data_IF_324208940505
#
_entry.id   IF_324208940505
#
_cell.length_a   1.000
_cell.length_b   1.000
_cell.length_c   1.000
_cell.angle_alpha   90.00
_cell.angle_beta   90.00
_cell.angle_gamma   90.00
#
_symmetry.space_group_name_H-M   'P 1'
#
loop_
_entity.id
_entity.type
_entity.pdbx_description
1 polymer ?
#
# COMPACT_ATOMS: atom_id res chain seq x y z
N UNK A 1 22.20 -15.74 -27.47
CA UNK A 1 21.62 -14.10 -26.68
C UNK A 1 21.67 -13.20 -27.31
N UNK A 2 23.09 -12.65 -27.50
CA UNK A 2 23.08 -11.34 -28.31
C UNK A 2 22.65 -11.16 -29.65
N UNK A 3 22.67 -11.72 -30.57
CA UNK A 3 22.06 -11.85 -31.65
C UNK A 3 20.80 -11.56 -31.54
N UNK A 4 19.70 -11.99 -30.88
CA UNK A 4 18.21 -12.36 -31.03
C UNK A 4 18.31 -11.01 -30.87
N UNK A 5 18.75 -10.63 -29.02
CA UNK A 5 18.36 -8.83 -28.45
C UNK A 5 18.42 -8.23 -29.78
N UNK A 6 19.90 -8.48 -29.94
CA UNK A 6 20.20 -7.15 -31.54
C UNK A 6 18.74 -7.28 -32.45
N UNK A 7 18.53 -8.54 -32.75
CA UNK A 7 17.40 -8.21 -33.75
C UNK A 7 16.69 -7.58 -33.02
N UNK A 8 15.56 -8.14 -31.91
CA UNK A 8 14.38 -7.59 -31.50
C UNK A 8 14.48 -6.16 -31.31
N UNK A 9 15.73 -5.32 -30.84
CA UNK A 9 15.96 -3.49 -30.68
C UNK A 9 15.21 -3.61 -32.19
N UNK A 10 16.35 -3.95 -33.33
CA UNK A 10 16.14 -3.41 -34.33
C UNK A 10 14.88 -3.77 -34.83
N UNK A 11 13.97 -5.05 -34.96
CA UNK A 11 12.26 -4.95 -35.53
C UNK A 11 11.63 -3.88 -34.64
N UNK A 12 11.94 -4.12 -33.21
CA UNK A 12 10.76 -3.13 -32.79
C UNK A 12 11.14 -1.62 -33.27
N UNK A 13 12.43 -0.97 -33.14
CA UNK A 13 13.01 0.38 -33.57
C UNK A 13 12.70 0.82 -34.47
N UNK A 14 12.43 -0.32 -35.78
CA UNK A 14 11.93 -0.27 -37.07
C UNK A 14 10.13 -0.59 -37.52
N UNK A 15 9.29 -1.10 -36.48
CA UNK A 15 8.06 -1.48 -35.72
C UNK A 15 7.34 -0.17 -35.95
N UNK A 16 6.30 0.17 -36.47
CA UNK A 16 5.33 1.47 -36.34
C UNK A 16 4.38 0.91 -35.57
N UNK A 17 3.67 1.63 -35.00
CA UNK A 17 2.20 1.03 -34.02
C UNK A 17 1.29 0.18 -34.75
N UNK A 18 1.46 0.34 -36.25
CA UNK A 18 0.39 -0.23 -36.94
C UNK A 18 0.98 -1.95 -37.27
N UNK A 19 2.34 -2.17 -36.93
CA UNK A 19 2.97 -3.27 -36.78
C UNK A 19 2.60 -3.62 -35.48
N UNK A 20 3.08 -3.40 -34.71
CA UNK A 20 2.63 -3.36 -33.02
C UNK A 20 1.02 -4.00 -33.15
N UNK A 21 -0.01 -2.89 -33.60
CA UNK A 21 -1.68 -3.62 -33.77
C UNK A 21 -2.04 -4.87 -34.50
N UNK A 22 -0.72 -5.10 -35.75
CA UNK A 22 -1.17 -6.20 -36.61
C UNK A 22 -0.78 -7.41 -35.86
N UNK A 23 0.13 -7.69 -34.89
CA UNK A 23 0.97 -8.82 -34.12
C UNK A 23 -0.66 -9.06 -32.81
N UNK A 24 -0.94 -7.66 -31.63
CA UNK A 24 -1.86 -8.41 -31.62
C UNK A 24 -3.19 -8.48 -31.76
N UNK A 25 -3.59 -8.49 -33.21
CA UNK A 25 -5.11 -9.11 -33.83
C UNK A 25 -4.71 -10.55 -34.00
N UNK A 26 -3.65 -10.81 -34.32
CA UNK A 26 -3.51 -12.47 -34.46
C UNK A 26 -4.31 -13.61 -33.24
N UNK A 27 -4.70 -14.53 -33.26
CA UNK A 27 -4.98 -15.12 -32.76
C UNK A 27 -3.69 -16.09 -32.27
N UNK A 28 -3.66 -16.61 -30.47
CA UNK A 28 -2.21 -16.84 -29.97
C UNK A 28 -1.65 -18.04 -31.36
N UNK A 29 -2.34 -19.23 -31.56
CA UNK A 29 -2.07 -19.99 -32.53
C UNK A 29 -1.48 -19.51 -34.01
N UNK A 30 -2.05 -18.66 -34.23
CA UNK A 30 -1.21 -17.39 -35.16
C UNK A 30 0.08 -16.99 -34.89
N UNK A 31 0.07 -16.41 -33.72
CA UNK A 31 1.08 -15.63 -33.02
C UNK A 31 2.15 -16.79 -32.87
N UNK A 32 2.15 -17.94 -32.26
CA UNK A 32 2.98 -19.14 -32.18
C UNK A 32 3.60 -19.78 -32.91
N UNK A 33 2.60 -19.96 -34.21
CA UNK A 33 3.16 -20.44 -35.64
C UNK A 33 4.27 -19.30 -36.03
N UNK A 34 3.85 -17.99 -36.10
CA UNK A 34 4.75 -16.95 -36.41
C UNK A 34 6.26 -17.38 -35.68
N UNK A 35 5.94 -16.73 -34.36
CA UNK A 35 7.10 -16.83 -33.32
C UNK A 35 8.08 -18.10 -33.89
N UNK A 36 7.48 -19.33 -33.85
CA UNK A 36 8.22 -20.31 -34.85
C UNK A 36 8.80 -20.31 -35.85
N UNK A 37 8.08 -19.77 -37.15
CA UNK A 37 8.49 -19.68 -38.37
C UNK A 37 9.62 -18.42 -38.15
N UNK A 38 9.72 -17.48 -37.33
CA UNK A 38 10.89 -16.72 -37.29
C UNK A 38 12.06 -17.15 -36.63
N UNK A 39 12.40 -18.36 -36.37
CA UNK A 39 13.20 -18.77 -35.41
C UNK A 39 13.70 -18.00 -34.78
N UNK A 40 12.73 -17.44 -33.78
CA UNK A 40 13.26 -16.80 -32.85
C UNK A 40 12.58 -17.70 -31.55
N UNK A 41 13.19 -18.15 -30.24
CA UNK A 41 13.10 -18.74 -29.17
C UNK A 41 11.97 -18.19 -28.32
N UNK A 42 11.34 -17.79 -28.66
CA UNK A 42 9.86 -16.74 -27.91
C UNK A 42 8.51 -17.58 -28.24
N UNK A 43 8.15 -17.78 -26.98
CA UNK A 43 6.50 -17.78 -26.71
C UNK A 43 5.81 -16.38 -27.40
N UNK A 44 4.55 -16.76 -28.14
CA UNK A 44 3.55 -15.88 -28.42
C UNK A 44 3.41 -14.68 -27.28
N UNK A 45 2.78 -15.39 -26.39
CA UNK A 45 2.34 -13.98 -25.18
C UNK A 45 3.56 -13.39 -24.27
N UNK A 46 5.05 -14.08 -24.48
CA UNK A 46 6.16 -13.06 -24.36
C UNK A 46 6.29 -11.71 -24.96
N UNK A 47 6.20 -12.61 -26.40
CA UNK A 47 6.26 -11.42 -27.44
C UNK A 47 5.43 -10.24 -27.45
N UNK A 48 4.30 -10.53 -27.18
CA UNK A 48 3.15 -9.55 -26.56
C UNK A 48 3.83 -9.02 -25.87
N UNK A 49 4.42 -9.21 -24.65
CA UNK A 49 4.25 -8.72 -23.59
C UNK A 49 5.50 -7.64 -23.70
N UNK A 50 6.52 -7.90 -24.75
CA UNK A 50 8.05 -7.25 -24.87
C UNK A 50 7.18 -5.83 -25.66
N UNK A 51 6.19 -6.48 -26.40
CA UNK A 51 5.36 -5.14 -27.42
C UNK A 51 5.20 -3.66 -26.36
N UNK A 52 4.71 -4.53 -25.64
CA UNK A 52 4.21 -3.49 -24.71
C UNK A 52 5.06 -2.98 -23.59
N UNK A 53 5.99 -3.34 -23.35
CA UNK A 53 7.02 -2.86 -22.98
C UNK A 53 7.90 -1.93 -23.58
N UNK A 54 7.84 -2.41 -24.84
CA UNK A 54 8.59 -1.39 -25.17
C UNK A 54 8.26 0.02 -26.52
N UNK A 55 6.55 -0.12 -26.94
CA UNK A 55 5.71 0.28 -26.67
C UNK A 55 5.56 1.66 -25.36
N UNK A 56 5.25 0.82 -24.23
CA UNK A 56 5.48 1.62 -22.70
C UNK A 56 6.97 2.67 -22.73
N UNK A 57 8.09 2.17 -23.42
CA UNK A 57 9.10 3.35 -23.09
C UNK A 57 9.33 4.22 -24.30
N UNK A 58 8.64 3.90 -25.37
CA UNK A 58 8.50 5.08 -26.27
C UNK A 58 7.69 5.99 -25.80
N UNK A 59 6.60 5.90 -25.16
CA UNK A 59 5.39 6.90 -24.79
C UNK A 59 6.13 7.51 -23.57
N UNK A 60 6.86 7.10 -22.79
CA UNK A 60 7.43 7.69 -21.27
C UNK A 60 8.95 8.30 -21.98
N UNK A 61 9.95 7.54 -22.57
CA UNK A 61 11.25 8.04 -22.98
C UNK A 61 11.19 8.90 -24.35
N UNK A 62 10.32 8.95 -24.99
CA UNK A 62 10.61 9.19 -26.75
C UNK A 62 10.57 8.43 -27.87
N UNK A 63 11.00 8.25 -28.76
CA UNK A 63 11.59 7.53 -30.21
C UNK A 63 12.97 6.96 -29.72
N UNK A 64 12.85 5.56 -30.15
CA UNK A 64 14.85 4.55 -29.88
C UNK A 64 15.63 5.58 -30.47
N UNK A 65 16.91 5.83 -30.36
CA UNK A 65 18.22 6.07 -31.29
C UNK A 65 19.12 5.44 -31.07
N UNK A 66 19.50 4.99 -30.13
CA UNK A 66 20.70 4.13 -29.94
C UNK A 66 20.61 2.89 -28.81
N UNK A 67 21.48 1.90 -28.91
CA UNK A 67 21.71 1.57 -27.50
C UNK A 67 23.43 1.32 -27.74
N UNK A 68 23.84 0.93 -26.22
CA UNK A 68 25.95 1.16 -25.99
C UNK A 68 25.82 -0.69 -26.29
N UNK A 69 26.60 -0.81 -25.25
CA UNK A 69 27.47 -1.76 -25.28
C UNK A 69 26.05 -3.08 -24.48
N UNK A 70 26.31 -4.27 -24.55
CA UNK A 70 25.75 -4.91 -23.94
C UNK A 70 26.64 -5.41 -22.60
N UNK A 71 26.07 -5.60 -21.50
CA UNK A 71 26.14 -6.22 -20.25
C UNK A 71 25.42 -7.77 -20.01
N UNK A 72 26.48 -8.52 -19.40
CA UNK A 72 25.73 -9.89 -19.70
C UNK A 72 25.93 -10.48 -18.00
N UNK A 73 24.54 -10.88 -17.57
CA UNK A 73 25.00 -11.50 -15.94
C UNK A 73 23.93 -12.67 -16.24
N UNK A 74 24.74 -13.57 -15.68
CA UNK A 74 24.51 -15.09 -15.70
C UNK A 74 24.49 -15.83 -14.40
N UNK A 75 23.21 -16.21 -14.17
CA UNK A 75 22.89 -17.09 -13.04
C UNK A 75 22.48 -18.49 -13.60
N UNK A 76 22.50 -19.31 -12.46
CA UNK A 76 22.13 -21.19 -12.68
C UNK A 76 21.40 -21.56 -13.49
N UNK A 77 20.06 -20.44 -13.55
CA UNK A 77 18.62 -20.63 -14.17
C UNK A 77 18.23 -19.85 -15.20
N UNK A 78 19.14 -18.76 -15.34
CA UNK A 78 18.15 -17.61 -16.04
C UNK A 78 20.02 -17.01 -16.64
N UNK A 79 20.02 -15.93 -17.67
CA UNK A 79 21.07 -14.80 -18.58
C UNK A 79 20.09 -13.38 -18.37
N UNK A 80 20.52 -12.91 -18.09
CA UNK A 80 20.20 -11.78 -18.30
C UNK A 80 21.21 -10.90 -19.23
N UNK A 81 20.81 -9.84 -20.29
CA UNK A 81 21.31 -9.10 -21.30
C UNK A 81 21.05 -7.68 -21.01
N UNK A 82 21.54 -7.08 -20.54
CA UNK A 82 20.80 -6.09 -20.29
C UNK A 82 21.95 -4.79 -21.45
N UNK A 83 21.20 -3.36 -21.89
CA UNK A 83 21.86 -2.21 -22.71
C UNK A 83 21.47 -0.99 -22.37
N UNK A 84 22.32 0.02 -22.19
CA UNK A 84 21.81 1.32 -22.10
C UNK A 84 21.59 1.74 -23.25
N UNK A 85 19.96 2.06 -23.82
CA UNK A 85 19.52 2.82 -24.91
C UNK A 85 19.17 3.98 -24.60
N UNK A 86 19.59 5.03 -25.63
CA UNK A 86 19.21 6.55 -25.47
C UNK A 86 18.00 6.71 -26.50
N UNK A 87 17.20 7.61 -25.93
CA UNK A 87 15.79 7.58 -26.32
C UNK A 87 15.68 9.58 -26.47
N UNK A 88 15.00 9.86 -27.22
CA UNK A 88 14.88 11.32 -27.19
C UNK A 88 14.69 12.08 -26.08
N UNK A 89 14.04 11.56 -25.34
CA UNK A 89 13.18 12.27 -24.14
C UNK A 89 14.42 11.96 -22.36
N UNK A 90 14.55 10.94 -22.59
CA UNK A 90 15.56 10.31 -21.59
C UNK A 90 16.10 9.08 -21.99
N UNK A 91 17.11 8.53 -21.16
CA UNK A 91 17.94 7.03 -21.33
C UNK A 91 17.28 6.32 -20.76
N UNK A 92 17.23 4.89 -21.21
CA UNK A 92 16.38 3.90 -20.53
C UNK A 92 17.36 2.69 -20.24
N UNK A 93 17.39 1.42 -19.27
CA UNK A 93 18.28 0.61 -19.84
C UNK A 93 16.65 -0.76 -20.19
N UNK A 94 17.55 -1.11 -21.41
CA UNK A 94 17.01 -2.40 -21.84
C UNK A 94 16.92 -3.62 -20.91
N UNK A 95 16.69 -4.82 -20.46
CA UNK A 95 17.09 -5.85 -19.82
C UNK A 95 16.09 -6.91 -20.38
N UNK A 96 17.01 -8.07 -21.16
CA UNK A 96 16.37 -9.61 -21.64
C UNK A 96 16.35 -10.39 -21.00
N UNK A 97 15.51 -11.18 -20.17
CA UNK A 97 15.61 -12.55 -19.50
C UNK A 97 15.42 -13.53 -20.35
N UNK A 98 16.50 -14.10 -20.72
CA UNK A 98 16.03 -16.08 -20.88
C UNK A 98 16.55 -17.25 -20.01
N UNK A 99 15.63 -18.21 -20.16
CA UNK A 99 15.83 -19.33 -19.49
C UNK A 99 17.44 -20.12 -19.77
N UNK A 100 17.13 -21.26 -18.74
CA UNK A 100 18.08 -22.17 -19.12
C UNK A 100 18.36 -22.74 -20.48
N UNK A 101 17.44 -22.87 -20.92
CA UNK A 101 17.58 -23.23 -22.47
C UNK A 101 17.53 -21.94 -23.33
N UNK A 102 18.64 -21.05 -23.26
CA UNK A 102 17.96 -19.80 -23.65
C UNK A 102 16.88 -19.38 -24.84
N UNK A 103 15.60 -19.43 -24.07
CA UNK A 103 14.74 -18.93 -24.58
C UNK A 103 14.03 -17.64 -24.34
N UNK A 104 14.28 -16.80 -24.38
CA UNK A 104 13.19 -15.22 -24.50
C UNK A 104 11.91 -15.39 -24.10
N UNK A 105 11.97 -15.23 -22.43
CA UNK A 105 11.19 -15.20 -21.37
C UNK A 105 10.26 -13.73 -21.23
N UNK A 106 11.39 -12.91 -21.13
CA UNK A 106 10.89 -10.91 -20.88
C UNK A 106 11.70 -10.20 -21.12
N UNK A 107 10.93 -9.22 -22.04
CA UNK A 107 12.13 -7.83 -21.72
C UNK A 107 11.48 -6.64 -20.82
N UNK A 108 12.19 -6.19 -20.28
CA UNK A 108 11.55 -4.74 -19.67
C UNK A 108 12.09 -3.55 -19.65
N UNK A 109 12.26 -2.67 -19.95
CA UNK A 109 12.17 -1.48 -20.60
C UNK A 109 12.53 -0.44 -19.03
N UNK A 110 13.58 0.06 -18.51
CA UNK A 110 13.35 0.69 -17.26
C UNK A 110 13.82 2.38 -17.25
N UNK A 111 13.18 2.97 -17.78
CA UNK A 111 13.78 4.72 -17.90
C UNK A 111 14.60 4.84 -16.79
N UNK A 112 15.28 5.63 -16.99
CA UNK A 112 16.22 6.60 -16.34
C UNK A 112 16.02 7.82 -15.39
N UNK A 113 15.72 7.44 -14.53
CA UNK A 113 15.18 8.88 -13.44
C UNK A 113 16.23 9.82 -12.88
N UNK A 114 16.48 11.22 -13.04
CA UNK A 114 17.20 11.49 -12.07
C UNK A 114 16.92 11.99 -10.52
N UNK A 115 18.18 11.52 -9.78
CA UNK A 115 17.47 11.44 -8.47
C UNK A 115 16.50 12.91 -8.00
N UNK A 116 16.88 13.58 -8.65
CA UNK A 116 15.56 14.78 -8.38
C UNK A 116 14.06 14.65 -8.75
N UNK A 117 14.04 13.82 -9.79
CA UNK A 117 12.77 12.87 -10.65
C UNK A 117 12.20 12.25 -9.32
N UNK A 118 12.94 11.18 -8.84
CA UNK A 118 12.55 10.31 -8.12
C UNK A 118 12.46 10.75 -6.74
N UNK A 119 12.81 12.17 -6.02
CA UNK A 119 12.60 12.68 -5.03
C UNK A 119 11.65 13.72 -5.10
N UNK A 120 11.16 13.91 -6.22
CA UNK A 120 9.95 14.53 -6.85
C UNK A 120 9.06 13.41 -6.68
N UNK A 121 8.65 12.44 -7.24
CA UNK A 121 7.89 11.35 -7.13
C UNK A 121 7.29 10.97 -5.80
N UNK A 122 8.69 10.50 -5.01
CA UNK A 122 8.29 9.79 -3.66
C UNK A 122 7.59 10.96 -2.50
N UNK A 123 8.68 12.41 -3.23
CA UNK A 123 7.84 13.41 -2.52
C UNK A 123 5.80 13.67 -2.66
N UNK A 124 5.42 13.41 -3.38
CA UNK A 124 4.25 13.73 -3.91
C UNK A 124 2.86 12.42 -3.35
N UNK A 125 3.95 11.39 -3.61
CA UNK A 125 3.43 10.13 -2.80
C UNK A 125 3.53 10.32 -1.28
N UNK A 126 4.22 10.80 -0.66
CA UNK A 126 4.22 10.79 0.23
C UNK A 126 2.95 12.12 0.76
N UNK A 127 3.34 13.02 0.28
CA UNK A 127 2.01 13.58 0.38
C UNK A 127 0.47 13.61 0.12
N UNK A 128 0.38 12.64 -0.56
CA UNK A 128 -0.86 11.83 -1.05
C UNK A 128 -1.30 10.91 -0.25
N UNK A 129 -0.22 10.41 0.76
CA UNK A 129 -1.17 9.19 1.31
C UNK A 129 -0.98 9.95 2.96
N UNK A 130 0.08 10.24 2.84
CA UNK A 130 0.03 11.65 4.52
C UNK A 130 -1.17 12.47 4.46
N UNK A 131 -1.33 13.31 3.93
CA UNK A 131 -1.76 13.93 3.52
C UNK A 131 -3.41 13.86 4.14
N UNK A 132 -4.06 12.22 3.05
CA UNK A 132 -5.40 11.85 3.17
C UNK A 132 -5.43 11.57 4.31
N UNK A 133 -4.86 10.94 5.22
CA UNK A 133 -4.77 10.36 6.83
C UNK A 133 -5.10 12.37 7.49
N UNK A 134 -4.00 13.04 7.34
CA UNK A 134 -4.55 14.14 7.73
C UNK A 134 -5.62 15.07 7.72
N UNK A 135 -6.21 14.92 6.30
CA UNK A 135 -7.65 15.48 5.92
C UNK A 135 -9.27 14.43 6.54
N UNK A 136 -8.78 12.92 7.19
CA UNK A 136 -9.95 12.22 7.47
C UNK A 136 -9.90 13.09 9.18
N UNK A 137 -8.40 13.16 9.47
CA UNK A 137 -8.04 13.32 11.05
C UNK A 137 -8.84 14.88 11.35
N UNK A 138 -8.67 15.70 10.58
CA UNK A 138 -9.34 16.87 10.32
C UNK A 138 -10.66 17.06 10.13
N UNK A 139 -10.99 16.47 9.35
CA UNK A 139 -12.67 16.51 9.27
C UNK A 139 -13.10 15.20 10.25
N UNK A 140 -12.58 14.19 11.29
CA UNK A 140 -12.72 14.20 12.49
C UNK A 140 -12.97 14.87 13.67
N UNK A 141 -12.12 15.81 13.74
CA UNK A 141 -12.14 16.87 14.56
C UNK A 141 -13.36 17.69 14.62
N UNK A 142 -13.42 18.35 13.48
CA UNK A 142 -14.52 18.86 12.84
C UNK A 142 -15.40 18.32 13.63
N UNK A 143 -15.75 17.11 13.00
CA UNK A 143 -17.16 16.68 13.76
C UNK A 143 -17.72 15.84 15.17
N UNK A 144 -16.55 16.03 15.72
CA UNK A 144 -16.25 16.18 17.23
C UNK A 144 -16.73 17.13 17.48
N UNK A 145 -15.87 18.89 17.44
CA UNK A 145 -16.16 19.82 17.31
C UNK A 145 -17.88 19.88 17.07
N UNK A 146 -18.58 19.63 16.13
CA UNK A 146 -19.58 20.33 15.83
C UNK A 146 -20.63 19.31 16.80
N UNK A 147 -20.28 17.98 17.65
CA UNK A 147 -21.13 17.73 18.30
C UNK A 147 -21.47 18.49 20.18
N UNK A 148 -20.32 19.13 20.17
CA UNK A 148 -20.21 19.81 21.24
C UNK A 148 -21.32 21.06 20.87
N UNK A 149 -21.53 21.72 20.08
CA UNK A 149 -22.97 22.84 19.89
C UNK A 149 -24.14 21.80 19.64
N UNK A 150 -24.16 20.21 20.01
CA UNK A 150 -25.27 19.84 19.49
C UNK A 150 -26.15 19.84 21.02
N UNK A 151 -25.78 19.68 22.25
CA UNK A 151 -25.99 20.03 23.78
C UNK A 151 -27.10 21.19 23.56
N UNK A 152 -26.54 22.41 23.27
CA UNK A 152 -27.40 24.05 23.75
C UNK A 152 -28.24 24.26 22.58
N UNK A 153 -28.28 23.65 21.75
CA UNK A 153 -29.20 23.79 20.39
C UNK A 153 -30.35 22.81 20.63
N UNK A 154 -30.10 21.29 21.73
CA UNK A 154 -31.42 20.88 21.41
C UNK A 154 -32.13 21.23 23.41
N UNK A 155 -31.59 21.83 23.90
CA UNK A 155 -32.22 22.48 24.81
C UNK A 155 -33.03 23.68 24.53
N UNK A 156 -32.72 24.35 23.57
CA UNK A 156 -33.50 25.53 23.32
C UNK A 156 -35.27 24.93 22.24
N UNK A 157 -35.29 23.77 21.94
CA UNK A 157 -36.24 23.03 21.44
C UNK A 157 -36.88 22.23 22.67
N UNK A 158 -36.36 21.53 23.62
CA UNK A 158 -37.15 20.78 24.67
C UNK A 158 -37.15 21.92 25.93
N UNK A 159 -38.16 23.33 25.65
CA UNK A 159 -39.04 23.76 27.08
C UNK A 159 -39.86 22.46 27.39
N UNK A 160 -39.22 22.01 28.35
CA UNK A 160 -40.14 21.01 29.19
C UNK A 160 -39.55 21.28 30.91
N UNK A 161 -40.20 21.59 31.73
CA UNK A 161 -40.10 22.54 32.99
C UNK A 161 -39.22 21.51 33.85
N UNK A 162 -38.31 22.27 34.54
CA UNK A 162 -37.27 22.01 35.69
C UNK A 162 -38.08 21.20 37.15
N UNK A 163 -37.81 20.06 37.50
CA UNK A 163 -37.99 19.15 38.64
C UNK A 163 -36.96 19.81 39.49
N UNK A 164 -37.05 20.17 40.51
CA UNK A 164 -36.08 20.78 41.49
C UNK A 164 -35.34 19.47 41.94
N UNK A 165 -34.34 19.59 42.02
CA UNK A 165 -33.30 18.41 42.27
C UNK A 165 -32.72 19.11 44.00
N UNK A 166 -32.44 18.56 44.62
CA UNK A 166 -32.31 19.19 46.30
C UNK A 166 -31.03 18.88 46.35
N UNK A 167 -30.56 20.52 46.67
CA UNK A 167 -29.46 20.44 46.95
C UNK A 167 -28.82 20.10 49.17
N UNK A 168 -27.47 19.46 48.27
CA UNK A 168 -26.48 19.20 49.26
C UNK A 168 -25.56 19.94 49.25
N UNK A 169 -25.14 20.08 50.16
CA UNK A 169 -24.12 21.22 50.23
C UNK A 169 -22.93 20.67 50.63
N UNK A 170 -21.84 21.61 50.56
CA UNK A 170 -20.31 21.00 50.35
C UNK A 170 -19.48 20.68 51.19
N UNK A 171 -18.64 19.55 51.20
CA UNK A 171 -17.42 19.69 52.13
C UNK A 171 -16.15 19.94 51.35
N UNK A 172 -15.47 20.72 51.69
CA UNK A 172 -14.20 20.86 51.50
C UNK A 172 -12.83 19.98 51.99
N UNK A 173 -11.93 19.24 51.31
CA UNK A 173 -10.69 19.01 51.79
C UNK A 173 -10.00 18.72 50.19
N UNK A 174 -9.27 19.58 49.87
CA UNK A 174 -7.86 19.54 49.65
C UNK A 174 -6.87 18.65 49.40
N UNK A 175 -6.29 18.71 48.22
CA UNK A 175 -4.88 18.26 47.50
C UNK A 175 -4.73 16.94 47.26
N UNK A 176 -4.24 16.11 46.42
CA UNK A 176 -2.92 16.06 45.82
C UNK A 176 -3.35 15.17 44.59
N UNK A 177 -2.25 15.94 43.41
CA UNK A 177 -2.15 15.73 42.01
C UNK A 177 -1.73 14.29 41.74
N UNK A 178 -2.64 13.62 41.54
CA UNK A 178 -2.17 12.14 40.81
C UNK A 178 -2.36 11.23 39.73
N UNK A 179 -2.09 11.43 38.23
CA UNK A 179 -2.30 10.94 37.25
C UNK A 179 -2.36 9.24 37.40
N UNK A 180 -3.70 9.02 37.12
CA UNK A 180 -4.01 7.77 36.88
C UNK A 180 -5.08 7.37 36.18
N UNK A 181 -4.99 7.14 35.19
CA UNK A 181 -5.55 6.48 33.66
C UNK A 181 -6.92 5.48 33.90
N UNK A 182 -8.29 6.43 33.73
CA UNK A 182 -9.47 5.69 34.11
C UNK A 182 -9.39 4.24 33.47
N UNK A 183 -9.41 3.42 33.87
CA UNK A 183 -9.42 1.71 33.59
C UNK A 183 -11.38 1.89 33.97
N UNK A 184 -11.59 1.67 33.09
CA UNK A 184 -13.17 1.45 33.15
C UNK A 184 -13.38 0.39 34.02
N UNK A 185 -13.86 1.18 35.68
CA UNK A 185 -14.16 0.10 36.98
C UNK A 185 -15.22 -1.08 36.62
N UNK A 186 -15.95 -0.72 36.03
CA UNK A 186 -17.48 -1.80 34.61
C UNK A 186 -16.63 -2.85 34.50
N UNK A 187 -16.25 -3.26 33.69
CA UNK A 187 -15.34 -4.21 33.35
C UNK A 187 -14.42 -4.61 34.60
N UNK A 188 -13.77 -4.25 35.24
CA UNK A 188 -12.87 -5.35 36.31
C UNK A 188 -13.98 -5.83 37.55
N UNK A 189 -14.95 -4.87 37.70
CA UNK A 189 -15.96 -5.51 38.64
C UNK A 189 -16.93 -6.42 38.10
N UNK A 190 -17.13 -6.70 36.43
CA UNK A 190 -17.46 -7.45 35.76
C UNK A 190 -16.86 -8.95 35.73
N UNK A 191 -15.33 -8.99 35.48
CA UNK A 191 -14.52 -9.82 35.62
C UNK A 191 -14.16 -10.87 36.84
N UNK A 192 -14.39 -9.92 37.78
CA UNK A 192 -14.24 -9.98 39.02
C UNK A 192 -15.46 -10.74 39.60
N UNK A 193 -16.73 -10.40 39.22
CA UNK A 193 -17.99 -11.42 39.92
C UNK A 193 -17.68 -12.33 38.69
N UNK A 194 -17.64 -12.48 37.41
CA UNK A 194 -17.42 -13.50 36.73
C UNK A 194 -16.55 -14.81 37.57
N UNK A 195 -15.55 -14.44 37.92
CA UNK A 195 -14.63 -15.18 38.33
C UNK A 195 -15.14 -15.76 40.26
N UNK A 196 -15.59 -15.07 40.59
CA UNK A 196 -16.14 -15.48 42.28
C UNK A 196 -17.22 -16.42 41.76
N UNK A 197 -18.57 -16.09 40.69
CA UNK A 197 -19.36 -16.63 40.83
C UNK A 197 -19.04 -18.14 39.70
N UNK A 198 -18.04 -18.45 39.20
CA UNK A 198 -17.16 -19.62 38.92
C UNK A 198 -16.55 -20.53 39.79
N UNK A 199 -16.27 -19.82 40.59
CA UNK A 199 -15.08 -20.37 41.98
C UNK A 199 -16.26 -20.86 42.85
N UNK A 200 -17.25 -20.30 43.29
CA UNK A 200 -18.50 -20.62 44.54
C UNK A 200 -19.38 -21.47 43.52
N UNK A 201 -19.48 -21.63 42.08
CA UNK A 201 -20.76 -21.99 41.79
C UNK A 201 -22.01 -21.81 42.36
N UNK A 202 -21.90 -19.79 41.99
CA UNK A 202 -23.56 -19.54 42.89
C UNK A 202 -23.75 -18.48 41.31
N UNK A 203 -24.67 -18.47 41.32
CA UNK A 203 -25.35 -17.37 40.14
C UNK A 203 -24.72 -15.90 40.58
N UNK A 204 -24.64 -15.04 39.41
CA UNK A 204 -23.42 -13.76 39.16
C UNK A 204 -24.87 -12.73 40.45
N UNK A 205 -26.24 -13.33 40.36
CA UNK A 205 -27.41 -12.42 40.94
C UNK A 205 -27.15 -12.66 42.16
N UNK A 206 -26.72 -13.66 43.05
CA UNK A 206 -26.22 -14.22 44.20
C UNK A 206 -25.29 -13.44 45.36
N UNK A 207 -24.61 -12.23 44.43
CA UNK A 207 -23.71 -11.64 45.50
C UNK A 207 -23.54 -10.14 44.98
N UNK A 208 -23.58 -9.35 45.62
CA UNK A 208 -22.91 -7.49 44.36
C UNK A 208 -21.47 -7.25 45.64
N UNK A 209 -20.58 -7.36 44.57
CA UNK A 209 -19.39 -6.44 44.43
C UNK A 209 -19.66 -5.31 45.24
N UNK A 210 -19.38 -4.84 47.01
CA UNK A 210 -19.29 -3.34 47.14
C UNK A 210 -18.05 -2.46 46.89
N UNK A 211 -16.93 -2.72 47.04
CA UNK A 211 -15.54 -2.05 46.78
C UNK A 211 -14.56 -3.00 46.58
N UNK A 212 -13.45 -2.44 45.39
CA UNK A 212 -12.31 -3.43 45.21
C UNK A 212 -11.21 -2.59 45.95
N UNK A 213 -10.09 -3.28 46.77
CA UNK A 213 -9.12 -2.82 46.95
C UNK A 213 -7.57 -3.09 46.44
N UNK A 214 -6.79 -2.66 45.58
CA UNK A 214 -5.24 -2.92 45.16
C UNK A 214 -4.89 -3.64 46.29
N UNK A 215 -4.28 -4.36 46.52
CA UNK A 215 -3.49 -4.37 47.73
C UNK A 215 -2.16 -4.30 47.13
N UNK A 216 -1.25 -3.25 47.87
CA UNK A 216 0.27 -2.99 47.38
C UNK A 216 0.92 -4.27 47.29
N UNK A 217 1.41 -4.48 45.59
CA UNK A 217 2.68 -5.28 45.64
C UNK A 217 3.37 -5.14 46.20
N UNK A 218 4.22 -5.89 47.17
CA UNK A 218 5.43 -6.23 47.35
C UNK A 218 6.33 -6.85 46.35
N UNK A 219 7.47 -5.88 46.16
CA UNK A 219 8.47 -6.49 45.28
C UNK A 219 8.89 -8.06 45.41
N UNK A 220 8.93 -8.69 44.54
CA UNK A 220 9.70 -9.86 44.51
C UNK A 220 11.05 -9.72 44.77
N UNK A 221 11.82 -9.86 45.62
CA UNK A 221 13.22 -9.99 45.72
C UNK A 221 13.78 -11.69 44.46
#
# INVERSE_FOLDING_TARGET
AQQITETLITSFSQMGKEGFEQFRSLSDYQLDYTMMQSGLPIEGDNFLSMLDAWEGAEKECGSYVKHGEYEFEASDKELSVSTLAEYEDRDATIEFKFDEDLNLESMDVSAKYTTAEILEKAGLNTVLGMGTVFVVLIFLAFLISLIKYIPPFVEKFTKKSPQPVQTATPVVAETAEEDTEYVDDLELVAVITAAIAAQTGTSTDGFVVRSIRRRPSNKWN
#
